data_IF_931707092423
#
_entry.id   IF_931707092423
#
_cell.length_a   1.000
_cell.length_b   1.000
_cell.length_c   1.000
_cell.angle_alpha   90.00
_cell.angle_beta   90.00
_cell.angle_gamma   90.00
#
_symmetry.space_group_name_H-M   'P 1'
#
loop_
_entity.id
_entity.type
_entity.pdbx_description
1 polymer ?
#
# COMPACT_ATOMS: atom_id res chain seq x y z
N UNK A 1 -16.44 -25.47 -44.00
CA UNK A 1 -17.76 -24.09 -43.69
C UNK A 1 -16.18 -22.79 -42.81
N UNK A 2 -15.68 -21.92 -43.01
CA UNK A 2 -14.87 -21.05 -42.40
C UNK A 2 -15.54 -20.42 -41.45
N UNK A 3 -15.02 -20.57 -39.92
CA UNK A 3 -14.74 -18.80 -39.46
C UNK A 3 -13.50 -19.17 -38.50
N UNK A 4 -12.46 -18.59 -38.84
CA UNK A 4 -11.00 -18.02 -37.84
C UNK A 4 -12.29 -17.71 -36.54
N UNK A 5 -11.61 -17.80 -35.47
CA UNK A 5 -10.74 -16.73 -34.29
C UNK A 5 -9.67 -17.13 -33.27
N UNK A 6 -8.47 -16.66 -33.42
CA UNK A 6 -7.87 -15.78 -33.10
C UNK A 6 -7.04 -16.30 -31.77
N UNK A 7 -5.80 -16.81 -31.70
CA UNK A 7 -4.95 -16.85 -30.56
C UNK A 7 -4.21 -15.09 -30.28
N UNK A 8 -4.55 -14.51 -29.09
CA UNK A 8 -4.45 -13.35 -29.02
C UNK A 8 -3.19 -13.67 -28.15
N UNK A 9 -1.64 -13.54 -28.73
CA UNK A 9 -0.70 -13.58 -28.07
C UNK A 9 -0.28 -12.00 -27.24
N UNK A 10 -0.53 -12.17 -26.03
CA UNK A 10 -0.45 -10.22 -25.33
C UNK A 10 0.89 -10.18 -24.80
N UNK A 11 2.23 -10.19 -25.73
CA UNK A 11 3.02 -9.90 -25.07
C UNK A 11 3.59 -8.11 -25.05
N UNK A 12 3.28 -7.14 -23.76
CA UNK A 12 3.57 -6.02 -23.84
C UNK A 12 4.80 -5.85 -23.72
N UNK A 13 5.34 -6.17 -24.73
CA UNK A 13 6.93 -5.16 -24.71
C UNK A 13 5.87 -3.43 -24.49
N UNK A 14 6.35 -2.80 -23.27
CA UNK A 14 6.82 -1.63 -23.37
C UNK A 14 7.94 -1.16 -23.03
N UNK A 15 8.48 -0.98 -24.25
CA UNK A 15 9.91 -0.55 -24.76
C UNK A 15 9.48 1.22 -24.52
N UNK A 16 9.47 1.59 -23.82
CA UNK A 16 9.90 3.49 -23.83
C UNK A 16 11.17 3.98 -24.24
N UNK A 17 11.59 3.93 -25.21
CA UNK A 17 12.91 4.35 -26.32
C UNK A 17 12.69 5.83 -25.82
N UNK A 18 13.67 6.36 -24.81
CA UNK A 18 13.99 7.39 -24.70
C UNK A 18 15.34 7.72 -25.08
N UNK A 19 15.58 8.29 -26.25
CA UNK A 19 16.93 8.86 -26.85
C UNK A 19 16.37 10.43 -27.57
N UNK A 20 17.54 11.00 -26.60
CA UNK A 20 17.65 12.51 -26.89
C UNK A 20 18.07 13.79 -25.93
N UNK A 21 20.21 13.42 -25.50
CA UNK A 21 20.79 14.22 -25.57
C UNK A 21 21.11 15.53 -24.79
N UNK A 22 21.20 15.51 -23.65
CA UNK A 22 22.27 16.87 -23.35
C UNK A 22 23.16 17.16 -22.43
N UNK A 23 24.34 16.79 -21.97
CA UNK A 23 25.46 17.15 -20.68
C UNK A 23 25.03 18.23 -20.11
N UNK A 24 24.71 18.39 -19.47
CA UNK A 24 25.21 19.77 -18.18
C UNK A 24 26.06 19.35 -16.63
N UNK A 25 26.86 18.96 -17.36
CA UNK A 25 28.03 18.73 -16.03
C UNK A 25 27.68 19.83 -14.91
N UNK A 26 26.59 19.97 -14.08
CA UNK A 26 26.54 20.28 -12.69
C UNK A 26 27.33 19.37 -12.47
N UNK A 27 28.13 20.13 -11.36
CA UNK A 27 28.84 19.25 -10.04
C UNK A 27 27.66 18.16 -9.13
N UNK A 28 27.17 17.64 -9.20
CA UNK A 28 25.80 17.16 -8.50
C UNK A 28 27.01 16.92 -7.20
N UNK A 29 26.12 17.73 -6.09
CA UNK A 29 26.20 16.77 -4.51
C UNK A 29 26.50 15.63 -4.46
N UNK A 30 27.81 15.18 -4.09
CA UNK A 30 27.84 13.75 -3.70
C UNK A 30 26.46 13.21 -3.23
N UNK A 31 25.59 12.28 -3.57
CA UNK A 31 24.59 12.20 -3.45
C UNK A 31 24.78 11.26 -2.48
N UNK A 32 24.36 11.68 -1.10
CA UNK A 32 24.66 11.07 0.00
C UNK A 32 23.29 10.02 0.57
N UNK A 33 23.67 8.74 1.26
CA UNK A 33 22.62 7.91 1.79
C UNK A 33 21.38 8.88 2.45
N UNK A 34 20.48 8.54 2.65
CA UNK A 34 19.14 8.86 3.40
C UNK A 34 18.71 7.76 4.52
N UNK A 35 18.32 8.24 5.89
CA UNK A 35 17.50 7.20 6.18
C UNK A 35 16.59 7.97 7.26
N UNK A 36 15.25 7.41 7.42
CA UNK A 36 14.24 7.48 7.96
C UNK A 36 13.69 6.91 8.18
N UNK A 37 13.28 7.32 9.90
CA UNK A 37 12.51 6.31 10.61
C UNK A 37 11.40 6.63 11.39
N UNK A 38 10.67 6.12 11.56
CA UNK A 38 9.05 6.46 11.39
C UNK A 38 8.79 5.09 12.67
N UNK A 39 7.70 5.64 13.67
CA UNK A 39 6.80 4.65 14.44
C UNK A 39 5.37 5.70 14.61
N UNK A 40 4.16 4.76 13.64
CA UNK A 40 2.75 5.47 13.97
C UNK A 40 2.30 4.72 15.08
N UNK A 41 1.44 5.56 15.59
CA UNK A 41 0.57 4.99 16.37
C UNK A 41 -1.08 5.49 16.27
N UNK A 42 -1.27 3.93 15.36
CA UNK A 42 -3.18 4.39 14.94
C UNK A 42 -3.97 3.66 15.78
N UNK A 43 -5.05 3.67 15.74
CA UNK A 43 -6.36 3.36 16.29
C UNK A 43 -6.90 1.61 15.71
N UNK A 44 -6.27 1.48 14.52
CA UNK A 44 -6.81 0.45 13.64
C UNK A 44 -6.02 0.58 12.45
N UNK A 45 -5.36 -1.29 11.78
CA UNK A 45 -4.87 -1.27 11.36
C UNK A 45 -5.93 -1.63 9.96
N UNK A 46 -5.73 -1.24 8.90
CA UNK A 46 -6.60 -1.32 7.97
C UNK A 46 -5.86 -1.86 6.40
N UNK A 47 -5.84 -3.01 5.56
CA UNK A 47 -5.22 -2.92 4.86
C UNK A 47 -6.08 -2.93 3.43
N UNK A 48 -5.89 -2.34 2.57
CA UNK A 48 -6.50 -2.67 1.07
C UNK A 48 -8.21 -2.91 0.94
N UNK A 49 -8.70 -2.33 2.78
CA UNK A 49 -9.89 -2.40 3.23
C UNK A 49 -10.30 -3.10 4.10
N UNK A 50 -9.83 -4.35 4.22
CA UNK A 50 -9.58 -5.31 5.44
C UNK A 50 -9.01 -4.59 7.12
N UNK A 51 -9.96 -4.15 7.67
CA UNK A 51 -9.35 -4.26 9.27
C UNK A 51 -9.18 -5.29 9.53
N UNK A 52 -7.76 -5.64 10.21
CA UNK A 52 -6.47 -6.06 10.45
C UNK A 52 -6.67 -6.11 11.96
N UNK A 53 -7.40 -5.17 12.62
CA UNK A 53 -7.08 -5.04 14.02
C UNK A 53 -8.38 -3.96 14.62
N UNK A 54 -8.59 -4.43 15.62
CA UNK A 54 -10.17 -4.12 16.61
C UNK A 54 -9.96 -3.80 17.87
N UNK A 55 -10.22 -3.00 18.36
CA UNK A 55 -10.89 -2.14 19.66
C UNK A 55 -9.32 -1.94 20.39
N UNK A 56 -8.22 -1.81 19.61
CA UNK A 56 -6.45 -1.85 20.01
C UNK A 56 -5.81 -0.77 19.48
N UNK A 57 -4.84 -0.54 19.55
CA UNK A 57 -3.86 0.39 19.18
C UNK A 57 -2.79 -0.57 18.25
N UNK A 58 -2.57 -0.33 17.11
CA UNK A 58 -1.52 -0.60 16.26
C UNK A 58 -0.23 0.40 16.51
N UNK A 59 1.43 -0.08 16.32
CA UNK A 59 1.90 0.50 16.90
C UNK A 59 3.01 -0.39 15.47
N UNK A 60 3.52 0.86 14.26
CA UNK A 60 3.65 0.52 13.08
C UNK A 60 5.33 1.13 13.01
N UNK A 61 5.98 0.54 13.81
CA UNK A 61 7.71 1.04 13.04
C UNK A 61 8.13 0.94 11.66
N UNK A 62 8.52 1.58 11.15
CA UNK A 62 9.21 1.86 9.72
C UNK A 62 10.58 2.50 9.75
N UNK A 63 11.62 1.67 8.98
CA UNK A 63 12.82 2.37 8.47
C UNK A 63 12.94 2.40 7.05
N UNK A 64 13.56 3.46 6.23
CA UNK A 64 14.03 3.38 5.00
C UNK A 64 15.08 3.51 4.99
N UNK A 65 16.30 3.36 4.34
CA UNK A 65 17.46 3.31 3.49
C UNK A 65 17.66 3.86 2.19
N UNK A 66 18.15 4.61 1.63
CA UNK A 66 18.25 5.21 0.36
C UNK A 66 19.41 5.77 -0.36
N UNK A 67 19.74 5.31 -1.52
CA UNK A 67 21.45 5.66 -1.94
C UNK A 67 20.92 5.64 -3.49
N UNK A 68 20.79 6.88 -4.46
CA UNK A 68 21.10 6.82 -5.89
C UNK A 68 19.91 5.78 -6.40
N UNK A 69 18.61 6.50 -6.07
CA UNK A 69 17.21 5.81 -6.35
C UNK A 69 17.12 4.35 -5.93
N UNK A 70 18.01 3.39 -5.25
CA UNK A 70 17.28 2.51 -4.45
C UNK A 70 17.08 2.26 -3.05
N UNK A 71 15.96 1.91 -2.77
CA UNK A 71 15.82 2.16 -1.20
C UNK A 71 15.47 0.52 -0.86
N UNK A 72 15.68 0.24 0.59
CA UNK A 72 15.19 -0.96 1.53
C UNK A 72 14.71 0.03 2.99
N UNK A 73 13.18 -0.72 2.62
CA UNK A 73 12.45 -0.30 3.46
C UNK A 73 12.54 -1.84 4.50
N UNK A 74 12.02 -1.60 5.97
CA UNK A 74 11.54 -2.45 7.29
C UNK A 74 10.21 -1.81 7.77
N UNK A 75 9.13 -2.72 7.48
CA UNK A 75 8.08 -2.05 8.26
C UNK A 75 7.40 -3.45 9.19
N UNK A 76 6.90 -2.99 10.34
CA UNK A 76 6.30 -4.14 11.31
C UNK A 76 4.83 -3.56 11.69
N UNK A 77 3.85 -4.65 12.12
CA UNK A 77 2.93 -4.17 12.46
C UNK A 77 3.01 -4.67 14.13
N UNK A 78 2.50 -4.21 14.67
CA UNK A 78 2.66 -5.00 16.54
C UNK A 78 1.04 -4.01 17.29
N UNK A 79 0.24 -5.07 17.17
CA UNK A 79 -1.41 -5.08 17.75
C UNK A 79 -0.87 -5.49 19.60
N UNK A 80 -1.44 -3.91 19.97
CA UNK A 80 -1.41 -3.81 21.44
C UNK A 80 -1.97 -4.66 22.13
N UNK A 81 -3.09 -5.16 21.67
CA UNK A 81 -4.10 -5.98 22.22
C UNK A 81 -4.50 -6.91 21.34
N UNK A 82 -4.36 -7.49 20.35
CA UNK A 82 -5.37 -8.23 19.47
C UNK A 82 -6.19 -9.14 19.67
N UNK A 83 -7.48 -8.92 19.21
CA UNK A 83 -8.63 -9.54 18.98
C UNK A 83 -8.70 -11.10 19.43
N UNK A 84 -9.41 -11.89 20.03
CA UNK A 84 -9.55 -13.02 20.06
C UNK A 84 -9.96 -13.47 18.67
N UNK A 85 -10.70 -13.14 17.43
CA UNK A 85 -10.72 -14.33 16.60
C UNK A 85 -9.78 -14.01 15.59
N UNK A 86 -9.22 -13.70 16.04
CA UNK A 86 -7.41 -13.17 15.26
C UNK A 86 -6.27 -14.37 16.11
N UNK A 87 -6.39 -13.88 17.27
CA UNK A 87 -5.72 -14.71 18.07
C UNK A 87 -5.67 -16.41 18.12
N UNK A 88 -7.21 -16.66 17.98
CA UNK A 88 -7.62 -18.21 18.83
C UNK A 88 -8.25 -18.79 17.38
N UNK A 89 -7.01 -20.33 17.15
CA UNK A 89 -8.09 -21.16 16.44
C UNK A 89 -9.79 -22.03 16.85
N UNK A 90 -10.37 -22.50 16.19
CA UNK A 90 -11.35 -23.22 16.77
C UNK A 90 -11.38 -23.75 17.53
N UNK A 91 -10.21 -24.20 18.36
CA UNK A 91 -9.85 -24.88 19.22
C UNK A 91 -9.21 -24.40 20.84
N UNK A 92 -9.12 -23.05 20.58
CA UNK A 92 -8.54 -22.06 21.59
C UNK A 92 -7.38 -22.00 21.80
N UNK A 93 -6.84 -22.62 20.80
CA UNK A 93 -5.32 -22.25 20.93
C UNK A 93 -4.68 -20.95 20.18
N UNK A 94 -3.77 -20.86 20.61
CA UNK A 94 -2.89 -19.55 20.54
C UNK A 94 -2.31 -19.70 19.31
N UNK A 95 -2.54 -18.69 17.92
CA UNK A 95 -2.08 -19.36 17.01
C UNK A 95 -1.35 -17.62 16.15
N UNK A 96 -1.42 -16.32 16.74
CA UNK A 96 -0.95 -15.70 16.11
C UNK A 96 -0.47 -14.72 17.66
N UNK A 97 0.69 -14.26 16.86
CA UNK A 97 1.12 -13.17 18.10
C UNK A 97 1.35 -11.52 17.87
N UNK A 98 1.21 -11.40 18.73
CA UNK A 98 0.88 -9.87 18.71
C UNK A 98 1.92 -8.65 17.79
N UNK A 99 2.76 -9.44 17.50
CA UNK A 99 3.63 -8.78 16.06
C UNK A 99 3.14 -9.58 15.00
N UNK A 100 2.46 -8.69 14.29
CA UNK A 100 1.52 -9.82 13.07
C UNK A 100 2.21 -9.79 11.66
N UNK A 101 2.76 -8.67 11.37
CA UNK A 101 4.02 -8.74 10.56
C UNK A 101 4.90 -8.28 10.67
N UNK A 102 5.85 -8.73 9.44
CA UNK A 102 6.74 -7.65 8.99
C UNK A 102 7.21 -7.88 7.29
N UNK A 103 7.25 -6.52 6.97
CA UNK A 103 7.33 -6.33 5.36
C UNK A 103 9.16 -6.01 5.05
N UNK A 104 9.61 -6.52 3.90
CA UNK A 104 10.84 -6.23 3.53
C UNK A 104 10.39 -5.51 2.03
N UNK A 105 10.87 -4.49 2.20
CA UNK A 105 10.38 -3.88 0.65
C UNK A 105 12.10 -3.13 -0.15
N UNK A 106 12.18 -3.77 -1.20
CA UNK A 106 13.51 -3.24 -2.10
C UNK A 106 12.85 -2.68 -2.88
N UNK A 107 12.98 -1.26 -3.41
CA UNK A 107 12.29 -0.14 -4.21
C UNK A 107 13.80 0.27 -5.45
N UNK A 108 13.43 0.91 -6.49
CA UNK A 108 14.25 1.65 -7.45
C UNK A 108 13.38 2.92 -8.16
N UNK A 109 14.01 4.21 -7.64
CA UNK A 109 12.78 5.48 -7.73
C UNK A 109 13.55 6.15 -8.57
N UNK A 110 13.19 6.84 -9.06
CA UNK A 110 13.61 8.01 -10.24
C UNK A 110 12.34 8.99 -10.34
N UNK A 111 12.66 10.14 -11.42
CA UNK A 111 12.27 11.34 -11.23
C UNK A 111 12.42 11.42 -13.10
N UNK A 112 11.33 12.11 -13.71
CA UNK A 112 11.85 12.68 -14.90
C UNK A 112 11.01 14.33 -14.28
N UNK A 113 11.06 15.32 -15.55
CA UNK A 113 10.01 16.78 -15.34
C UNK A 113 8.51 16.71 -15.14
N UNK A 114 7.90 15.61 -15.37
CA UNK A 114 6.56 15.49 -15.67
C UNK A 114 6.01 14.34 -14.79
N UNK A 115 6.91 13.29 -14.10
CA UNK A 115 6.70 12.17 -13.38
C UNK A 115 7.23 11.82 -12.44
N UNK A 116 6.95 11.28 -11.28
CA UNK A 116 7.89 10.09 -10.38
C UNK A 116 7.66 8.71 -10.78
N UNK A 117 8.78 7.94 -10.91
CA UNK A 117 8.49 6.26 -11.39
C UNK A 117 8.93 5.29 -10.03
N UNK A 118 8.64 4.37 -10.03
CA UNK A 118 8.91 3.36 -9.36
C UNK A 118 9.06 1.54 -9.73
N UNK A 119 10.06 1.06 -9.49
CA UNK A 119 9.30 -0.50 -9.40
C UNK A 119 10.10 -0.71 -8.33
N UNK A 120 9.58 -2.19 -7.55
CA UNK A 120 9.88 -3.23 -6.19
C UNK A 120 9.03 -4.02 -6.06
N UNK A 121 9.66 -4.67 -4.92
CA UNK A 121 9.68 -6.04 -5.04
C UNK A 121 9.41 -5.76 -2.90
N UNK A 122 8.29 -6.25 -2.45
CA UNK A 122 8.14 -6.60 -1.04
C UNK A 122 7.61 -8.18 -1.01
N UNK A 123 8.65 -8.60 0.14
CA UNK A 123 8.33 -9.70 1.15
C UNK A 123 7.47 -9.46 2.54
N UNK A 124 6.47 -10.24 2.47
CA UNK A 124 5.21 -9.92 3.69
C UNK A 124 5.59 -11.78 4.41
N UNK A 125 6.04 -10.73 5.44
CA UNK A 125 6.23 -12.14 6.58
C UNK A 125 4.83 -12.05 7.55
N UNK A 126 4.09 -12.54 7.20
CA UNK A 126 2.30 -12.77 7.96
C UNK A 126 2.88 -13.91 9.18
N UNK A 127 1.91 -13.56 10.45
CA UNK A 127 2.48 -14.39 11.13
C UNK A 127 1.17 -15.28 11.42
N UNK A 128 1.22 -16.53 11.92
CA UNK A 128 -0.44 -17.39 11.44
C UNK A 128 -0.97 -17.77 10.04
N UNK A 129 0.09 -17.02 8.90
CA UNK A 129 -0.76 -16.95 7.65
C UNK A 129 0.50 -17.00 6.75
N UNK A 130 0.64 -17.50 5.42
CA UNK A 130 1.31 -18.33 4.35
C UNK A 130 1.87 -16.64 3.90
N UNK A 131 3.47 -16.27 4.05
CA UNK A 131 3.87 -15.58 3.41
C UNK A 131 4.15 -15.05 2.10
N UNK A 132 3.75 -14.27 1.95
CA UNK A 132 3.69 -13.78 0.23
C UNK A 132 4.71 -12.55 -0.44
N UNK A 133 4.93 -13.00 -1.35
CA UNK A 133 5.33 -11.67 -2.14
C UNK A 133 4.98 -11.30 -3.44
N UNK A 134 4.97 -10.03 -3.43
CA UNK A 134 4.56 -9.21 -4.35
C UNK A 134 5.39 -8.04 -5.14
N UNK A 135 5.63 -8.02 -6.63
CA UNK A 135 6.43 -6.65 -7.10
C UNK A 135 5.34 -5.78 -7.83
N UNK A 136 5.86 -4.68 -7.70
CA UNK A 136 5.11 -3.39 -8.25
C UNK A 136 5.88 -2.50 -9.44
N UNK A 137 4.69 -1.87 -10.08
CA UNK A 137 5.75 -0.44 -10.82
C UNK A 137 4.77 0.27 -10.30
N UNK A 138 4.97 1.28 -10.12
CA UNK A 138 4.55 2.99 -9.87
C UNK A 138 4.66 4.54 -10.74
N UNK A 139 4.24 5.28 -10.91
CA UNK A 139 4.21 6.25 -11.35
C UNK A 139 2.97 7.32 -11.03
N UNK A 140 4.05 8.28 -10.51
CA UNK A 140 2.88 9.76 -10.19
C UNK A 140 3.62 11.05 -11.02
N UNK A 141 2.22 11.56 -11.56
CA UNK A 141 2.16 12.94 -12.18
C UNK A 141 2.64 14.32 -11.66
N UNK A 142 3.60 15.08 -11.71
CA UNK A 142 3.98 15.80 -11.25
C UNK A 142 2.99 17.14 -11.82
N UNK A 143 1.41 17.43 -11.40
CA UNK A 143 0.34 18.55 -11.59
C UNK A 143 -0.26 18.64 -10.45
N UNK A 144 -1.11 19.48 -10.34
CA UNK A 144 -1.56 20.01 -9.17
C UNK A 144 -2.40 18.57 -8.29
N UNK A 145 -2.51 17.67 -9.08
CA UNK A 145 -3.25 16.84 -7.65
C UNK A 145 -3.26 15.43 -8.20
N UNK A 146 -1.71 15.33 -8.11
CA UNK A 146 -0.22 14.44 -8.53
C UNK A 146 -0.96 12.85 -8.45
N UNK A 147 -1.62 12.83 -9.12
CA UNK A 147 -2.23 11.53 -9.75
C UNK A 147 -1.76 10.18 -9.84
N UNK A 148 -2.03 9.11 -9.20
CA UNK A 148 -0.64 8.34 -9.12
C UNK A 148 -1.23 7.21 -9.88
N UNK A 149 -0.67 6.01 -10.02
CA UNK A 149 -0.73 4.45 -10.76
C UNK A 149 -0.19 3.91 -10.10
N UNK A 150 -0.44 2.52 -9.16
CA UNK A 150 1.06 2.07 -8.76
C UNK A 150 -0.25 0.00 -9.33
N UNK A 151 0.87 -0.56 -9.63
CA UNK A 151 0.36 -2.05 -10.55
C UNK A 151 0.86 -2.57 -9.31
N UNK A 152 0.31 -3.64 -8.30
CA UNK A 152 1.09 -4.83 -7.40
C UNK A 152 0.70 -6.09 -8.36
N UNK A 153 1.33 -7.23 -7.75
CA UNK A 153 1.39 -8.74 -8.76
C UNK A 153 1.56 -9.36 -7.59
N UNK A 154 1.27 -10.26 -6.83
CA UNK A 154 1.10 -11.22 -6.01
C UNK A 154 1.65 -12.06 -6.74
N UNK A 155 3.26 -12.58 -6.53
CA UNK A 155 4.08 -13.60 -7.40
C UNK A 155 3.63 -15.60 -6.05
N UNK A 156 3.51 -15.38 -4.95
CA UNK A 156 3.53 -16.76 -4.43
C UNK A 156 2.19 -16.54 -3.60
N UNK A 157 1.67 -16.62 -2.37
CA UNK A 157 0.53 -17.23 -1.59
C UNK A 157 -0.99 -16.50 -1.89
N UNK A 158 -0.92 -15.38 -2.66
CA UNK A 158 -2.37 -14.90 -3.10
C UNK A 158 -2.13 -14.23 -4.53
N UNK A 159 -1.63 -15.02 -5.71
CA UNK A 159 -1.30 -14.56 -6.75
C UNK A 159 -2.43 -14.21 -7.42
N UNK A 160 -2.49 -12.71 -7.98
CA UNK A 160 -3.58 -11.65 -8.43
C UNK A 160 -2.58 -10.26 -8.39
N UNK A 161 -3.89 -9.51 -8.79
CA UNK A 161 -3.18 -8.21 -9.46
C UNK A 161 -3.94 -7.12 -8.27
N UNK A 162 -3.74 -6.22 -7.63
CA UNK A 162 -3.70 -5.03 -6.79
C UNK A 162 -3.42 -3.74 -8.16
N UNK A 163 -4.60 -2.96 -8.53
CA UNK A 163 -4.45 -1.83 -9.18
C UNK A 163 -4.89 -0.84 -8.36
N UNK A 164 -3.94 0.30 -7.92
CA UNK A 164 -4.46 1.30 -7.08
C UNK A 164 -4.71 2.69 -8.15
N UNK A 165 -4.89 3.85 -8.00
CA UNK A 165 -5.50 5.20 -8.63
C UNK A 165 -5.72 5.98 -7.63
N UNK A 166 -4.83 6.97 -7.52
CA UNK A 166 -4.81 7.88 -6.42
C UNK A 166 -4.87 9.24 -6.82
N UNK A 167 -4.99 10.35 -6.04
CA UNK A 167 -5.11 11.90 -6.60
C UNK A 167 -4.61 12.30 -5.13
N UNK A 168 -3.49 13.17 -5.26
CA UNK A 168 -3.77 13.85 -3.83
C UNK A 168 -3.41 15.46 -3.89
N UNK A 169 -3.22 16.49 -3.01
CA UNK A 169 -3.38 17.47 -2.71
C UNK A 169 -2.70 18.12 -1.42
N UNK A 170 -1.47 19.29 -1.42
CA UNK A 170 -0.91 19.75 -0.29
C UNK A 170 -1.84 21.11 -0.18
N UNK A 171 -2.29 21.30 0.52
CA UNK A 171 -2.89 22.95 0.86
C UNK A 171 -2.02 23.95 1.77
N UNK A 172 -1.17 24.61 1.71
CA UNK A 172 -0.74 25.35 2.21
C UNK A 172 -1.23 26.60 3.37
N UNK A 173 -1.15 25.89 4.69
CA UNK A 173 -1.67 26.88 5.77
C UNK A 173 -1.08 27.88 6.48
N UNK A 174 0.11 27.73 6.48
CA UNK A 174 1.26 28.28 6.96
C UNK A 174 3.06 28.04 6.12
N UNK A 175 3.58 28.85 6.15
CA UNK A 175 4.78 28.83 5.33
C UNK A 175 5.41 27.57 5.78
N UNK A 176 5.36 26.77 7.20
CA UNK A 176 5.81 25.66 7.37
C UNK A 176 5.24 24.50 7.98
N UNK A 177 3.37 24.87 7.61
CA UNK A 177 2.43 23.87 7.93
C UNK A 177 1.87 23.53 6.40
N UNK A 178 1.35 22.41 6.08
CA UNK A 178 0.78 22.03 4.80
C UNK A 178 -0.30 20.79 5.25
N UNK A 179 -1.49 21.22 5.31
CA UNK A 179 -2.76 19.68 5.21
C UNK A 179 -2.88 19.13 3.94
N UNK A 180 -2.33 18.06 4.02
CA UNK A 180 -2.21 17.03 2.49
C UNK A 180 -3.30 15.84 2.95
N UNK A 181 -4.20 16.01 1.62
CA UNK A 181 -5.05 15.56 1.66
C UNK A 181 -4.84 14.83 0.14
N UNK A 182 -5.50 13.05 0.33
CA UNK A 182 -5.43 12.12 -0.33
C UNK A 182 -6.87 11.51 -1.06
N UNK A 183 -7.01 11.26 -1.90
CA UNK A 183 -7.97 9.92 -2.09
C UNK A 183 -7.46 8.52 -3.27
N UNK A 184 -7.74 7.71 -2.76
CA UNK A 184 -7.40 6.26 -4.04
C UNK A 184 -8.77 5.70 -3.87
N UNK A 185 -8.87 4.86 -5.56
CA UNK A 185 -9.26 3.79 -5.63
C UNK A 185 -8.57 2.56 -5.75
N UNK A 186 -8.96 1.08 -5.21
CA UNK A 186 -8.32 -0.22 -5.64
C UNK A 186 -9.47 -1.28 -6.54
N UNK A 187 -8.94 -1.56 -7.56
CA UNK A 187 -9.14 -2.76 -7.88
C UNK A 187 -8.36 -4.61 -8.06
N UNK A 188 -8.78 -5.38 -7.47
CA UNK A 188 -8.52 -6.61 -7.37
C UNK A 188 -8.79 -7.45 -8.67
N UNK A 189 -7.76 -8.27 -8.67
CA UNK A 189 -8.36 -9.02 -10.18
C UNK A 189 -7.69 -10.80 -9.55
N UNK A 190 -8.03 -11.52 -8.82
CA UNK A 190 -7.72 -12.37 -8.48
C UNK A 190 -7.55 -13.58 -9.69
N UNK A 191 -6.11 -14.94 -9.36
CA UNK A 191 -6.08 -15.45 -10.67
C UNK A 191 -6.62 -16.92 -10.10
N UNK A 192 -6.88 -17.60 -9.51
CA UNK A 192 -7.83 -18.37 -8.90
C UNK A 192 -8.79 -18.41 -7.81
N UNK A 193 -10.38 -19.47 -8.58
CA UNK A 193 -11.22 -19.46 -7.13
C UNK A 193 -10.74 -19.85 -5.76
N UNK A 194 -9.96 -20.97 -6.25
CA UNK A 194 -10.23 -21.22 -4.87
C UNK A 194 -9.08 -20.43 -4.19
N UNK A 195 -8.41 -19.33 -4.08
CA UNK A 195 -7.82 -18.35 -3.64
C UNK A 195 -8.11 -17.36 -2.87
N UNK A 196 -9.30 -16.74 -3.95
CA UNK A 196 -10.73 -16.12 -3.41
C UNK A 196 -11.04 -16.24 -4.66
N UNK A 197 -12.84 -16.79 -4.22
CA UNK A 197 -13.74 -16.83 -5.22
C UNK A 197 -14.57 -15.72 -5.26
N UNK A 198 -15.65 -15.15 -6.68
CA UNK A 198 -16.31 -14.26 -6.53
C UNK A 198 -18.19 -14.28 -5.63
N UNK A 199 -18.37 -13.83 -4.72
CA UNK A 199 -19.30 -13.66 -4.11
C UNK A 199 -20.74 -14.50 -4.85
N UNK A 200 -20.80 -13.59 -6.03
CA UNK A 200 -21.98 -13.83 -7.01
C UNK A 200 -21.96 -15.15 -7.57
N UNK A 201 -20.31 -15.74 -8.48
CA UNK A 201 -20.41 -16.82 -8.57
C UNK A 201 -18.72 -17.61 -8.06
N UNK A 202 -18.90 -19.28 -7.28
CA UNK A 202 -17.77 -19.16 -6.66
C UNK A 202 -17.59 -19.87 -7.73
N UNK A 203 -17.37 -20.33 -9.36
CA UNK A 203 -16.77 -20.94 -9.82
C UNK A 203 -15.88 -20.28 -10.69
N UNK A 204 -16.02 -18.61 -10.68
CA UNK A 204 -14.97 -17.59 -11.20
C UNK A 204 -14.35 -17.04 -9.87
N UNK A 205 -13.07 -16.26 -10.10
CA UNK A 205 -12.10 -16.23 -9.17
C UNK A 205 -12.67 -14.17 -8.94
N UNK A 206 -12.39 -14.37 -7.98
CA UNK A 206 -12.80 -12.41 -7.78
C UNK A 206 -12.39 -11.52 -8.13
N UNK A 207 -12.66 -10.79 -8.89
CA UNK A 207 -12.51 -9.64 -10.12
C UNK A 207 -13.35 -7.89 -10.16
N UNK A 208 -13.08 -7.01 -8.74
CA UNK A 208 -13.99 -5.91 -8.78
C UNK A 208 -13.33 -4.62 -8.39
N UNK A 209 -13.68 -3.59 -8.29
CA UNK A 209 -13.53 -2.39 -7.68
C UNK A 209 -13.74 -2.65 -6.23
N UNK A 210 -12.33 -2.54 -5.51
CA UNK A 210 -12.36 -3.28 -4.33
C UNK A 210 -12.49 -2.20 -2.67
N UNK A 211 -11.60 -0.97 -3.03
CA UNK A 211 -11.31 -0.55 -2.03
C UNK A 211 -11.16 0.83 -2.23
N UNK A 212 -12.28 2.09 -1.35
CA UNK A 212 -11.91 3.43 -1.73
C UNK A 212 -10.87 3.86 -0.59
N UNK A 213 -10.41 4.68 -0.33
CA UNK A 213 -9.76 5.60 1.00
C UNK A 213 -9.43 6.62 0.46
N UNK A 214 -10.23 7.80 1.78
CA UNK A 214 -10.05 9.27 1.66
C UNK A 214 -9.13 9.66 2.92
N UNK A 215 -7.74 10.23 2.75
CA UNK A 215 -6.93 10.75 3.71
C UNK A 215 -6.98 12.20 3.60
N UNK A 216 -6.29 12.31 5.29
CA UNK A 216 -6.06 13.55 5.61
C UNK A 216 -4.67 13.69 7.01
N UNK A 217 -3.59 14.56 6.60
CA UNK A 217 -3.02 14.34 7.29
C UNK A 217 -2.09 15.90 7.73
N UNK A 218 -1.78 16.36 8.67
CA UNK A 218 -0.78 17.49 8.46
C UNK A 218 0.69 16.89 9.13
N UNK A 219 1.56 17.61 9.10
CA UNK A 219 2.99 17.17 9.36
C UNK A 219 3.75 18.44 9.87
N UNK A 220 4.02 18.63 11.33
CA UNK A 220 4.28 18.99 12.24
C UNK A 220 5.87 19.25 12.63
N UNK A 221 6.54 19.91 11.85
CA UNK A 221 8.37 19.99 12.10
C UNK A 221 8.52 20.12 13.71
N UNK A 222 9.59 19.52 14.58
CA UNK A 222 9.95 19.67 15.78
C UNK A 222 11.49 19.50 15.75
N UNK A 223 12.00 20.72 15.04
CA UNK A 223 13.50 20.67 15.41
C UNK A 223 13.81 20.30 14.05
N UNK A 224 15.38 20.07 13.85
CA UNK A 224 15.75 19.68 12.71
C UNK A 224 15.59 18.29 11.95
N UNK A 225 15.67 17.36 12.50
CA UNK A 225 15.51 15.82 12.40
C UNK A 225 14.13 14.90 12.55
N UNK A 226 13.19 15.73 13.36
CA UNK A 226 11.93 15.51 13.80
C UNK A 226 10.71 15.89 13.02
N UNK A 227 9.75 15.02 13.43
CA UNK A 227 8.03 15.46 13.25
C UNK A 227 7.39 14.81 13.60
N UNK A 228 6.37 15.16 13.44
CA UNK A 228 4.84 14.90 14.34
C UNK A 228 3.54 14.90 13.02
N UNK A 229 3.09 14.06 12.39
CA UNK A 229 1.85 13.56 11.86
C UNK A 229 0.67 13.19 12.14
N UNK A 230 -0.41 13.85 12.70
CA UNK A 230 -1.67 13.40 12.95
C UNK A 230 -1.98 13.35 11.76
N UNK A 231 -2.53 11.99 11.53
CA UNK A 231 -3.40 11.16 10.32
C UNK A 231 -4.68 10.66 10.59
N UNK A 232 -6.04 10.60 9.39
CA UNK A 232 -7.16 10.15 9.84
C UNK A 232 -7.52 9.87 8.08
N UNK A 233 -8.24 8.80 7.92
CA UNK A 233 -8.27 8.06 7.11
C UNK A 233 -10.13 7.71 7.37
N UNK A 234 -10.38 7.52 5.92
CA UNK A 234 -11.92 6.89 5.52
C UNK A 234 -11.72 5.79 4.46
N UNK A 235 -11.69 4.50 4.90
CA UNK A 235 -11.58 3.51 4.03
C UNK A 235 -13.33 2.94 3.76
N UNK A 236 -13.36 2.22 2.81
CA UNK A 236 -14.84 2.10 2.37
C UNK A 236 -14.58 0.99 1.21
N UNK A 237 -15.68 -0.09 1.09
CA UNK A 237 -15.67 -0.70 -0.49
C UNK A 237 -16.73 0.48 -1.43
N UNK A 238 -16.11 0.02 -2.70
CA UNK A 238 -16.42 0.31 -3.69
C UNK A 238 -17.80 -0.04 -4.89
N UNK A 239 -18.13 -1.67 -4.51
CA UNK A 239 -19.25 -2.43 -4.58
C UNK A 239 -19.55 -3.60 -3.77
N UNK A 240 -20.88 -4.09 -4.50
CA UNK A 240 -21.21 -5.44 -3.18
C UNK A 240 -20.27 -6.34 -3.13
N UNK A 241 -19.55 -6.57 -4.42
CA UNK A 241 -19.12 -8.08 -4.12
C UNK A 241 -17.72 -7.65 -3.39
N UNK A 242 -17.16 -6.67 -3.91
CA UNK A 242 -15.80 -6.14 -2.62
C UNK A 242 -16.33 -5.70 -1.14
N UNK A 243 -17.86 -4.95 -0.84
CA UNK A 243 -17.93 -5.48 0.21
C UNK A 243 -18.49 -6.52 0.87
N UNK A 244 -18.52 -7.51 0.46
CA UNK A 244 -18.97 -8.80 0.66
C UNK A 244 -17.66 -9.41 1.24
N UNK A 245 -16.70 -9.59 0.50
CA UNK A 245 -15.43 -9.53 0.72
C UNK A 245 -14.45 -8.82 1.69
N UNK A 246 -14.74 -7.99 2.16
CA UNK A 246 -14.30 -6.89 3.03
C UNK A 246 -14.81 -7.07 4.24
N UNK A 247 -16.09 -7.46 4.57
CA UNK A 247 -16.62 -8.19 5.26
C UNK A 247 -16.13 -9.20 6.15
N UNK A 248 -16.67 -9.90 4.88
CA UNK A 248 -15.74 -11.73 5.33
C UNK A 248 -14.53 -11.62 6.28
N UNK A 249 -13.35 -10.67 5.44
CA UNK A 249 -12.14 -10.86 6.10
C UNK A 249 -12.27 -10.16 6.49
N UNK A 250 -12.65 -9.19 7.25
CA UNK A 250 -12.20 -7.79 8.35
C UNK A 250 -12.91 -8.54 10.09
N UNK A 251 -12.38 -8.56 11.23
CA UNK A 251 -12.48 -8.51 12.45
C UNK A 251 -13.93 -8.56 12.62
N UNK A 252 -14.27 -9.66 13.25
CA UNK A 252 -15.97 -9.94 13.22
C UNK A 252 -17.14 -9.93 11.87
N UNK A 253 -16.59 -9.87 10.96
CA UNK A 253 -17.51 -9.97 9.58
C UNK A 253 -18.37 -8.98 9.33
N UNK A 254 -18.36 -7.61 10.05
CA UNK A 254 -19.80 -7.48 10.21
C UNK A 254 -19.93 -5.71 9.46
N UNK A 255 -18.63 -5.08 9.38
CA UNK A 255 -18.00 -3.70 8.71
C UNK A 255 -17.26 -4.27 7.46
N UNK A 256 -17.46 -2.95 6.26
CA UNK A 256 -16.80 -3.08 5.06
C UNK A 256 -15.98 -1.27 5.19
N UNK A 257 -16.16 -0.64 6.02
CA UNK A 257 -16.40 0.96 5.97
C UNK A 257 -15.68 1.40 7.23
N UNK A 258 -14.36 1.89 7.68
CA UNK A 258 -13.89 2.19 8.52
C UNK A 258 -13.17 3.75 8.72
N UNK A 259 -13.36 3.98 9.77
CA UNK A 259 -12.63 5.34 10.21
C UNK A 259 -11.81 5.29 11.38
N UNK A 260 -10.12 5.52 10.96
CA UNK A 260 -9.10 5.32 11.39
C UNK A 260 -8.51 6.39 11.74
N UNK A 261 -6.87 6.47 12.45
CA UNK A 261 -6.24 7.39 12.66
C UNK A 261 -5.29 7.45 13.41
N UNK A 262 -4.29 8.54 13.64
CA UNK A 262 -3.49 8.01 14.66
C UNK A 262 -2.38 9.29 14.82
N UNK A 263 -1.55 8.81 15.08
CA UNK A 263 -0.33 9.71 15.02
C UNK A 263 0.87 9.29 14.75
N UNK A 264 2.15 9.61 13.80
CA UNK A 264 3.10 9.22 13.03
C UNK A 264 4.08 10.13 13.81
N UNK A 265 5.33 9.61 14.57
CA UNK A 265 6.37 10.12 14.67
C UNK A 265 7.79 9.58 14.24
N UNK A 266 8.18 10.66 13.25
CA UNK A 266 9.37 10.28 12.68
C UNK A 266 10.85 11.08 12.71
N UNK A 267 12.00 10.52 12.04
CA UNK A 267 13.08 11.10 11.99
C UNK A 267 13.69 10.81 10.78
N UNK A 268 14.21 11.90 10.12
CA UNK A 268 15.08 12.20 8.59
C UNK A 268 16.21 12.49 8.84
N UNK A 269 17.34 12.07 7.93
CA UNK A 269 18.34 12.78 7.94
C UNK A 269 19.30 12.29 6.43
#
# INVERSE_FOLDING_TARGET
MRKSMLTISGMALLGILCTGIAASTAWAEEEKPTADLSVSALSKYVWRGYELSKDSIVLQPSMTIGYKGFGFNLWGNLDTDLHDELTYDENGNDTIDNWTETDMTLSYDGSCNYADYGVGYIYYAIDGYENTQEIYVSATLQTLLSPSLTIYRDIDALPGWYVSLGISHSFAITEELSLDLGAKIGYYDIDDEDDMADPDDPNDAYSSFHDGVISASMTFPMGEYFSVTPELYYSFSLDSDAKDVIEAASVNGDDSDFVYGGVTLSMSF
#
